data_IF_728675036757
#
_entry.id   IF_728675036757
#
_cell.length_a   1.000
_cell.length_b   1.000
_cell.length_c   1.000
_cell.angle_alpha   90.00
_cell.angle_beta   90.00
_cell.angle_gamma   90.00
#
_symmetry.space_group_name_H-M   'P 1'
#
loop_
_entity.id
_entity.type
_entity.pdbx_description
1 polymer ?
#
# COMPACT_ATOMS: atom_id res chain seq x y z
N UNK A 1 -25.87 -31.09 -3.10
CA UNK A 1 -25.05 -30.10 -4.08
C UNK A 1 -25.94 -29.17 -5.02
N UNK A 2 -26.20 -27.35 -4.42
CA UNK A 2 -26.92 -27.01 -5.53
C UNK A 2 -26.27 -26.96 -6.79
N UNK A 3 -27.08 -27.35 -7.64
CA UNK A 3 -26.74 -27.36 -9.00
C UNK A 3 -27.77 -26.45 -9.54
N UNK A 4 -27.81 -25.52 -10.86
CA UNK A 4 -28.45 -24.29 -11.58
C UNK A 4 -29.67 -25.68 -11.83
N UNK A 5 -30.96 -25.11 -11.28
CA UNK A 5 -32.16 -26.10 -11.83
C UNK A 5 -33.08 -26.35 -10.97
N UNK A 6 -32.74 -26.45 -9.61
CA UNK A 6 -33.54 -27.27 -8.96
C UNK A 6 -34.18 -26.08 -7.78
N UNK A 7 -35.46 -26.27 -7.28
CA UNK A 7 -36.06 -25.68 -6.13
C UNK A 7 -35.01 -24.95 -5.30
N UNK A 8 -34.04 -25.98 -4.57
CA UNK A 8 -33.07 -25.36 -3.65
C UNK A 8 -32.42 -24.27 -4.49
N UNK A 9 -31.48 -24.56 -5.95
CA UNK A 9 -30.92 -23.46 -6.67
C UNK A 9 -31.13 -21.94 -6.98
N UNK A 10 -32.93 -21.87 -7.13
CA UNK A 10 -33.44 -20.78 -6.62
C UNK A 10 -33.40 -20.07 -5.57
N UNK A 11 -33.06 -20.70 -4.65
CA UNK A 11 -33.29 -19.72 -3.23
C UNK A 11 -32.00 -18.91 -2.98
N UNK A 12 -30.56 -20.01 -3.94
CA UNK A 12 -29.25 -19.33 -3.75
C UNK A 12 -29.59 -18.27 -4.91
N UNK A 13 -29.66 -18.11 -5.72
CA UNK A 13 -29.77 -17.30 -6.65
C UNK A 13 -30.19 -15.80 -5.92
N UNK A 14 -30.56 -15.57 -4.62
CA UNK A 14 -30.85 -14.07 -3.98
C UNK A 14 -29.58 -14.30 -3.26
N UNK A 15 -28.82 -15.53 -2.31
CA UNK A 15 -27.55 -14.52 -2.04
C UNK A 15 -26.89 -14.08 -2.32
N UNK A 16 -25.80 -12.80 -2.25
CA UNK A 16 -24.52 -11.91 -2.72
C UNK A 16 -23.57 -12.86 -1.06
N UNK A 17 -22.68 -12.90 -2.32
CA UNK A 17 -21.34 -13.13 -1.10
C UNK A 17 -19.79 -12.09 -1.14
N UNK A 18 -19.46 -11.29 -0.63
CA UNK A 18 -18.37 -10.70 -0.54
C UNK A 18 -17.69 -11.38 -0.14
N UNK A 19 -16.26 -11.12 -0.72
CA UNK A 19 -14.83 -11.77 -0.04
C UNK A 19 -14.13 -10.72 0.06
N UNK A 20 -13.31 -10.55 0.79
CA UNK A 20 -12.34 -9.56 0.89
C UNK A 20 -10.85 -10.07 1.07
N UNK A 21 -9.85 -9.74 0.05
CA UNK A 21 -8.69 -10.38 0.21
C UNK A 21 -7.72 -9.17 -0.17
N UNK A 22 -6.61 -10.04 0.54
CA UNK A 22 -4.89 -8.61 0.72
C UNK A 22 -4.31 -9.35 -0.64
N UNK A 23 -3.53 -8.83 -1.30
CA UNK A 23 -2.69 -9.47 -2.23
C UNK A 23 -1.04 -9.69 -1.33
N UNK A 24 -1.11 -9.27 -0.38
CA UNK A 24 -0.07 -8.87 0.42
C UNK A 24 0.22 -10.04 0.57
N UNK A 25 -0.50 -11.09 1.31
CA UNK A 25 -0.29 -12.62 1.58
C UNK A 25 -0.08 -13.51 0.12
N UNK A 26 0.13 -12.88 -0.79
CA UNK A 26 0.49 -13.70 -1.88
C UNK A 26 2.53 -13.99 -1.49
N UNK A 27 3.28 -13.74 -0.94
CA UNK A 27 4.58 -13.96 -0.77
C UNK A 27 4.70 -15.43 -0.75
N UNK A 28 4.13 -16.02 -0.13
CA UNK A 28 3.68 -17.40 -0.15
C UNK A 28 3.40 -18.30 -0.40
N UNK A 29 2.21 -17.84 -1.79
CA UNK A 29 1.02 -18.90 -2.40
C UNK A 29 2.16 -18.66 -3.52
N UNK A 30 1.63 -20.04 -4.15
CA UNK A 30 1.88 -20.13 -5.95
C UNK A 30 1.21 -18.92 -6.52
N UNK A 31 1.71 -18.30 -7.07
CA UNK A 31 1.69 -17.33 -8.25
C UNK A 31 -0.18 -17.44 -9.22
N UNK A 32 -0.13 -18.93 -9.70
CA UNK A 32 -0.99 -19.31 -10.40
C UNK A 32 -2.08 -19.95 -9.88
N UNK A 33 -2.66 -19.57 -8.42
CA UNK A 33 -3.81 -20.31 -8.16
C UNK A 33 -3.93 -19.44 -7.23
N UNK A 34 -4.88 -18.35 -7.12
CA UNK A 34 -6.08 -17.51 -6.58
C UNK A 34 -7.36 -18.87 -6.55
N UNK A 35 -7.68 -19.27 -5.38
CA UNK A 35 -8.64 -20.39 -5.17
C UNK A 35 -9.98 -19.30 -5.78
N UNK A 36 -10.05 -18.17 -6.01
CA UNK A 36 -11.42 -17.43 -6.35
C UNK A 36 -11.09 -16.26 -7.97
N UNK A 37 -9.95 -16.95 -8.47
CA UNK A 37 -9.98 -16.55 -10.13
C UNK A 37 -10.71 -17.24 -11.07
N UNK A 38 -11.96 -16.13 -11.05
CA UNK A 38 -13.08 -16.22 -12.44
C UNK A 38 -14.19 -16.79 -11.59
N UNK A 39 -14.48 -16.36 -10.04
CA UNK A 39 -15.61 -16.53 -9.56
C UNK A 39 -16.31 -15.16 -9.09
N UNK A 40 -16.20 -14.59 -10.04
CA UNK A 40 -17.25 -13.27 -9.88
C UNK A 40 -17.24 -12.05 -9.77
N UNK A 41 -17.41 -11.09 -9.72
CA UNK A 41 -16.90 -9.58 -10.04
C UNK A 41 -16.40 -8.96 -8.90
N UNK A 42 -15.02 -8.98 -9.91
CA UNK A 42 -13.89 -8.19 -9.08
C UNK A 42 -13.72 -7.00 -9.01
N UNK A 43 -13.84 -6.31 -7.81
CA UNK A 43 -13.46 -4.78 -8.12
C UNK A 43 -12.59 -4.25 -7.10
N UNK A 44 -11.53 -3.97 -8.18
CA UNK A 44 -10.21 -3.16 -7.09
C UNK A 44 -10.34 -1.79 -6.57
N UNK A 45 -9.87 -1.73 -5.32
CA UNK A 45 -10.20 -0.50 -4.79
C UNK A 45 -9.09 0.00 -4.96
N UNK A 46 -8.94 1.30 -5.61
CA UNK A 46 -7.54 2.28 -5.37
C UNK A 46 -7.43 2.97 -4.81
N UNK A 47 -6.04 3.52 -4.62
CA UNK A 47 -5.72 4.93 -3.45
C UNK A 47 -6.83 5.83 -4.14
N UNK A 48 -7.22 6.64 -3.28
CA UNK A 48 -7.55 8.10 -3.27
C UNK A 48 -7.36 9.07 -3.76
N UNK A 49 -8.67 9.48 -4.37
CA UNK A 49 -7.69 10.92 -5.51
C UNK A 49 -7.78 11.90 -4.49
N UNK A 50 -7.44 13.48 -5.39
CA UNK A 50 -6.93 14.42 -4.90
C UNK A 50 -8.26 14.99 -4.46
N UNK A 51 -9.71 14.91 -4.64
CA UNK A 51 -11.22 15.23 -4.42
C UNK A 51 -11.36 13.98 -3.09
N UNK A 52 -11.14 12.88 -3.14
CA UNK A 52 -11.51 12.22 -1.93
C UNK A 52 -10.44 12.83 -0.47
N UNK A 53 -9.34 12.76 -1.00
CA UNK A 53 -8.44 12.88 0.10
C UNK A 53 -9.06 14.34 1.02
N UNK A 54 -9.40 15.22 -0.05
CA UNK A 54 -10.43 16.74 0.36
C UNK A 54 -11.23 16.42 0.91
N UNK A 55 -12.07 15.73 0.86
CA UNK A 55 -13.21 15.38 1.11
C UNK A 55 -12.99 14.48 2.42
N UNK A 56 -11.92 13.52 2.48
CA UNK A 56 -11.88 12.96 3.80
C UNK A 56 -11.40 14.23 5.14
N UNK A 57 -10.17 15.16 4.74
CA UNK A 57 -9.94 16.18 5.38
C UNK A 57 -11.08 17.03 6.23
N UNK A 58 -11.76 17.00 5.41
CA UNK A 58 -12.98 18.13 5.58
C UNK A 58 -13.84 16.93 6.89
N UNK A 59 -13.86 15.92 6.81
CA UNK A 59 -14.32 14.52 7.66
C UNK A 59 -13.92 14.80 9.13
N UNK A 60 -13.06 14.81 9.03
CA UNK A 60 -11.54 14.79 9.85
C UNK A 60 -11.64 16.59 10.90
N UNK A 61 -12.58 17.19 10.06
CA UNK A 61 -12.56 18.98 10.35
C UNK A 61 -11.33 19.86 10.37
N UNK A 62 -10.51 19.23 9.90
CA UNK A 62 -9.27 19.78 9.16
C UNK A 62 -9.74 21.10 8.22
N UNK A 63 -8.90 22.26 8.26
CA UNK A 63 -9.13 23.25 7.69
C UNK A 63 -7.92 23.61 6.56
N UNK A 64 -7.77 22.99 5.38
CA UNK A 64 -5.99 22.66 4.87
C UNK A 64 -6.75 22.87 3.41
N UNK A 65 -5.48 24.03 3.05
CA UNK A 65 -5.32 24.43 1.64
C UNK A 65 -5.28 23.15 0.37
N UNK A 66 -5.42 23.06 -0.35
CA UNK A 66 -5.54 22.32 -1.84
C UNK A 66 -3.61 21.47 -1.44
N UNK A 67 -2.52 23.07 -0.68
CA UNK A 67 -1.06 22.58 -1.04
C UNK A 67 -0.91 21.59 0.18
N UNK A 68 -1.44 21.68 1.25
CA UNK A 68 -1.61 20.86 2.38
C UNK A 68 -2.05 19.18 1.96
N UNK A 69 -2.89 19.10 1.51
CA UNK A 69 -3.27 17.87 0.61
C UNK A 69 -2.19 17.51 -0.48
N UNK A 70 -1.78 18.39 -0.91
CA UNK A 70 -1.19 17.47 -2.13
C UNK A 70 0.35 17.00 -1.49
N UNK A 71 0.81 17.79 -0.26
CA UNK A 71 1.98 17.46 0.48
C UNK A 71 1.48 16.22 1.22
N UNK A 72 0.36 15.97 1.94
CA UNK A 72 0.13 14.74 2.67
C UNK A 72 0.24 13.22 1.39
N UNK A 73 -0.42 13.99 0.14
CA UNK A 73 -0.69 12.68 -0.66
C UNK A 73 0.73 12.86 -1.32
N UNK A 74 1.81 13.42 -1.26
CA UNK A 74 3.25 12.74 -2.08
C UNK A 74 3.95 12.12 -0.98
N UNK A 75 3.69 12.18 0.27
CA UNK A 75 3.98 11.76 1.75
C UNK A 75 3.73 10.08 1.51
N UNK A 76 2.38 10.09 1.15
CA UNK A 76 1.50 9.05 2.00
C UNK A 76 0.87 7.95 0.67
N UNK A 77 0.86 8.63 -0.28
CA UNK A 77 0.30 8.41 -1.98
C UNK A 77 -1.46 8.75 -1.30
N UNK A 78 -2.42 8.06 -2.03
CA UNK A 78 -3.46 7.68 -1.85
C UNK A 78 -4.20 6.75 -0.96
N UNK A 79 -3.23 5.89 -0.40
CA UNK A 79 -3.21 4.19 0.48
C UNK A 79 -4.10 4.95 1.89
N UNK A 80 -5.70 4.11 1.33
CA UNK A 80 -6.59 4.55 2.85
C UNK A 80 -6.33 4.32 4.03
N UNK A 81 -5.21 3.08 4.22
CA UNK A 81 -5.10 3.06 5.46
C UNK A 81 -4.02 4.30 6.32
N UNK A 82 -3.00 4.91 5.53
CA UNK A 82 -1.61 5.70 5.43
C UNK A 82 -2.70 7.12 5.87
N UNK A 83 -3.11 7.32 5.14
CA UNK A 83 -4.45 8.06 4.99
C UNK A 83 -5.07 8.15 6.29
N UNK A 84 -5.86 7.86 6.24
CA UNK A 84 -6.67 7.34 7.71
C UNK A 84 -5.78 7.95 8.76
N UNK A 85 -4.63 7.13 9.47
CA UNK A 85 -3.76 7.44 10.29
C UNK A 85 -2.99 8.66 10.33
N UNK A 86 -2.52 9.03 9.51
CA UNK A 86 -2.29 10.73 9.35
C UNK A 86 -2.91 11.26 10.07
N UNK A 87 -4.09 11.32 9.44
CA UNK A 87 -5.61 12.88 9.86
C UNK A 87 -5.62 11.81 10.73
N UNK A 88 -5.69 11.11 11.64
CA UNK A 88 -5.84 10.59 12.86
C UNK A 88 -4.74 11.19 14.07
N UNK A 89 -3.84 11.02 13.11
CA UNK A 89 -2.27 11.25 14.10
C UNK A 89 -2.92 12.68 14.41
N UNK A 90 -2.67 13.66 13.75
CA UNK A 90 -2.96 14.93 13.37
C UNK A 90 -3.91 15.62 14.70
N UNK A 91 -5.34 14.93 13.71
CA UNK A 91 -6.15 15.38 14.93
C UNK A 91 -6.06 15.21 16.50
N UNK A 92 -5.33 13.79 16.96
CA UNK A 92 -5.41 13.53 18.39
C UNK A 92 -4.23 14.22 18.96
N UNK A 93 -2.99 14.12 18.33
CA UNK A 93 -1.67 14.83 18.83
C UNK A 93 -1.97 16.34 18.68
N UNK A 94 -2.80 16.95 18.02
CA UNK A 94 -2.42 18.50 17.95
C UNK A 94 -1.44 18.72 17.48
N UNK A 95 -0.44 18.36 16.26
CA UNK A 95 0.84 18.43 15.74
C UNK A 95 0.42 19.20 14.36
N UNK A 96 1.50 19.56 14.26
CA UNK A 96 0.95 20.38 12.82
C UNK A 96 1.46 19.26 11.68
N UNK A 97 1.01 19.49 10.19
CA UNK A 97 1.46 19.18 8.99
C UNK A 97 3.17 18.56 8.77
N UNK A 98 3.54 20.04 9.04
CA UNK A 98 5.22 19.69 8.99
C UNK A 98 6.12 18.75 10.09
N UNK A 99 5.40 19.04 11.15
CA UNK A 99 5.87 17.47 12.33
C UNK A 99 5.70 15.92 12.12
N UNK A 100 4.29 16.24 11.51
CA UNK A 100 3.92 14.57 10.50
C UNK A 100 4.66 14.39 9.66
N UNK A 101 5.18 15.17 8.61
CA UNK A 101 6.08 14.92 7.36
C UNK A 101 7.27 14.99 8.10
N UNK A 102 7.72 15.63 8.88
CA UNK A 102 9.47 15.49 9.49
C UNK A 102 9.25 13.75 10.23
N UNK A 103 8.09 13.67 11.12
CA UNK A 103 8.64 12.10 11.78
C UNK A 103 7.93 11.04 11.10
N UNK A 104 7.32 11.36 10.01
CA UNK A 104 6.60 9.99 9.52
C UNK A 104 7.69 8.84 8.80
N UNK A 105 8.60 9.08 8.35
CA UNK A 105 9.42 8.30 7.93
C UNK A 105 10.38 7.83 9.07
N UNK A 106 9.83 8.07 10.42
CA UNK A 106 11.20 7.28 11.73
C UNK A 106 10.28 6.28 12.47
N UNK A 107 11.34 5.80 12.80
CA UNK A 107 11.03 4.94 14.05
C UNK A 107 9.82 5.84 14.76
N UNK A 108 9.82 7.11 15.49
CA UNK A 108 8.77 7.97 16.31
C UNK A 108 7.71 7.91 15.90
N UNK A 109 7.75 7.56 14.23
CA UNK A 109 6.44 8.50 13.20
C UNK A 109 4.81 7.68 13.55
N UNK A 110 3.89 8.26 13.08
CA UNK A 110 2.64 7.62 13.56
C UNK A 110 2.68 6.03 12.42
N UNK A 111 3.88 5.79 11.60
CA UNK A 111 3.97 4.84 10.67
C UNK A 111 4.61 3.83 10.69
N UNK A 112 5.50 3.83 12.17
CA UNK A 112 6.47 3.05 12.72
C UNK A 112 5.73 1.45 12.56
N UNK A 113 5.06 1.23 13.41
CA UNK A 113 4.62 -0.34 13.63
C UNK A 113 4.31 -0.53 11.62
N UNK A 114 3.62 -0.37 10.84
CA UNK A 114 3.63 -0.40 9.60
C UNK A 114 4.36 -0.81 9.27
N UNK A 115 5.75 0.14 8.73
CA UNK A 115 7.17 0.36 8.33
C UNK A 115 7.83 -0.68 8.34
N UNK A 116 8.11 -0.90 9.91
CA UNK A 116 8.56 -2.41 10.62
C UNK A 116 8.31 -3.77 10.31
N UNK A 117 7.17 -4.03 10.02
CA UNK A 117 6.23 -5.27 9.35
C UNK A 117 6.51 -4.85 8.38
N UNK A 118 6.74 -4.08 6.94
CA UNK A 118 7.18 -4.51 5.86
C UNK A 118 8.30 -4.51 6.00
N UNK A 119 9.48 -4.02 6.41
CA UNK A 119 10.98 -4.63 6.81
C UNK A 119 11.06 -5.92 7.43
N UNK A 120 10.34 -6.18 8.27
CA UNK A 120 10.78 -7.47 8.43
C UNK A 120 10.05 -8.62 7.65
N UNK A 121 9.51 -8.36 6.65
CA UNK A 121 8.81 -8.87 5.17
C UNK A 121 10.05 -9.06 4.45
N UNK A 122 10.56 -8.02 4.42
CA UNK A 122 11.76 -7.46 3.53
C UNK A 122 12.88 -8.80 4.16
N UNK A 123 13.27 -8.74 5.60
CA UNK A 123 14.21 -9.50 5.77
C UNK A 123 14.45 -10.63 5.11
N UNK A 124 12.91 -11.14 5.50
CA UNK A 124 13.10 -12.59 5.10
C UNK A 124 12.94 -13.09 3.88
N UNK A 125 12.91 -11.95 2.88
CA UNK A 125 12.99 -12.05 1.27
C UNK A 125 14.07 -11.61 0.80
N UNK A 126 15.64 -11.78 1.44
CA UNK A 126 16.44 -10.68 0.16
C UNK A 126 16.28 -10.61 -1.01
N UNK A 127 16.07 -10.75 -1.78
CA UNK A 127 15.82 -10.75 -3.32
C UNK A 127 14.76 -9.85 -3.59
N UNK A 128 13.94 -9.29 -2.63
CA UNK A 128 12.71 -8.00 -2.63
C UNK A 128 13.06 -6.83 -2.09
N UNK A 129 14.21 -6.84 -0.94
CA UNK A 129 15.34 -6.07 -0.37
C UNK A 129 15.99 -5.42 -1.16
N UNK A 130 16.70 -6.01 -2.00
CA UNK A 130 17.77 -6.00 -2.88
C UNK A 130 17.03 -4.93 -4.27
N UNK A 131 15.63 -5.51 -4.50
CA UNK A 131 14.62 -5.09 -5.82
C UNK A 131 14.68 -3.57 -5.51
N UNK A 132 14.06 -3.65 -3.77
CA UNK A 132 13.01 -2.29 -3.51
C UNK A 132 14.16 -1.09 -3.22
N UNK A 133 15.61 -1.56 -2.44
CA UNK A 133 16.80 -0.82 -2.68
C UNK A 133 16.75 -0.19 -3.91
N UNK A 134 16.86 -0.92 -4.67
CA UNK A 134 17.27 -0.41 -6.17
C UNK A 134 16.13 1.19 -6.81
N UNK A 135 14.94 0.57 -6.45
CA UNK A 135 13.56 1.38 -6.50
C UNK A 135 13.81 2.51 -5.64
N UNK A 136 13.81 2.44 -3.96
CA UNK A 136 14.27 4.04 -3.65
C UNK A 136 15.25 4.74 -3.46
N UNK A 137 16.34 4.08 -4.21
CA UNK A 137 17.33 4.89 -4.81
C UNK A 137 17.32 5.54 -5.86
N UNK A 138 16.58 4.85 -6.86
CA UNK A 138 16.30 5.45 -8.52
C UNK A 138 15.75 7.00 -8.15
N UNK A 139 16.08 7.99 -9.16
CA UNK A 139 15.01 9.52 -9.28
C UNK A 139 13.90 9.33 -10.10
N UNK A 140 13.91 8.24 -10.78
CA UNK A 140 13.45 7.72 -12.35
C UNK A 140 12.34 6.29 -12.11
N UNK A 141 11.53 5.97 -12.69
CA UNK A 141 11.15 4.70 -13.16
C UNK A 141 12.27 3.67 -13.72
N UNK A 142 12.53 2.21 -12.91
CA UNK A 142 13.34 1.39 -12.83
C UNK A 142 12.73 -0.09 -13.56
N UNK A 143 13.11 -0.61 -14.04
CA UNK A 143 13.08 -2.26 -14.31
C UNK A 143 13.58 -2.91 -13.25
N UNK A 144 12.32 -3.83 -12.71
CA UNK A 144 13.01 -5.35 -11.80
C UNK A 144 12.81 -5.91 -12.26
N UNK A 145 12.84 -7.85 -12.11
CA UNK A 145 12.75 -8.62 -12.76
C UNK A 145 11.35 -9.02 -12.20
N UNK A 146 10.52 -9.77 -12.90
CA UNK A 146 8.93 -9.79 -13.23
C UNK A 146 8.23 -10.18 -11.33
N UNK A 147 9.06 -11.42 -11.02
CA UNK A 147 8.48 -12.09 -9.87
C UNK A 147 8.77 -10.90 -8.96
N UNK A 148 10.21 -10.03 -8.42
CA UNK A 148 9.93 -9.33 -7.65
C UNK A 148 8.69 -8.13 -7.59
N UNK A 149 8.54 -7.47 -8.92
CA UNK A 149 8.13 -6.80 -9.34
C UNK A 149 6.52 -6.88 -8.69
N UNK A 150 5.76 -8.54 -9.24
CA UNK A 150 4.18 -8.82 -8.74
C UNK A 150 4.28 -8.45 -7.16
N UNK A 151 5.02 -9.32 -6.54
CA UNK A 151 5.44 -9.44 -5.15
C UNK A 151 5.46 -7.86 -4.24
N UNK A 152 6.21 -6.92 -4.82
CA UNK A 152 6.43 -5.84 -4.67
C UNK A 152 5.41 -4.85 -4.13
N UNK A 153 4.58 -4.60 -5.51
CA UNK A 153 3.37 -4.12 -6.45
C UNK A 153 2.08 -4.67 -5.00
N UNK A 154 2.03 -6.27 -5.22
CA UNK A 154 1.16 -7.03 -3.94
C UNK A 154 1.26 -6.76 -2.54
N UNK A 155 2.70 -6.05 -1.79
CA UNK A 155 2.54 -5.69 -0.66
C UNK A 155 2.25 -3.67 -0.36
N UNK A 156 2.03 -3.42 -2.15
CA UNK A 156 1.76 -1.56 -2.04
C UNK A 156 2.87 -1.13 -1.76
N UNK A 157 4.14 -1.54 -2.09
CA UNK A 157 5.31 -0.38 -1.65
C UNK A 157 6.08 0.38 -3.10
N UNK A 158 5.20 -0.49 -4.16
CA UNK A 158 5.35 0.09 -5.40
C UNK A 158 4.42 0.23 -6.27
N UNK A 159 4.39 1.26 -7.33
CA UNK A 159 3.86 1.54 -8.23
C UNK A 159 4.29 1.46 -9.53
N UNK A 160 3.41 0.48 -10.72
CA UNK A 160 3.51 -0.31 -11.77
C UNK A 160 3.62 0.86 -12.93
N UNK A 161 4.20 1.31 -13.89
CA UNK A 161 3.70 2.11 -15.17
C UNK A 161 4.42 1.35 -16.82
N UNK A 162 3.91 1.01 -17.08
CA UNK A 162 4.29 -0.13 -18.07
C UNK A 162 5.19 -1.72 -17.66
N UNK A 163 6.34 -1.41 -17.59
CA UNK A 163 7.57 -2.37 -17.30
C UNK A 163 8.11 -1.74 -16.31
N UNK A 164 7.78 -0.17 -15.83
CA UNK A 164 9.01 0.36 -14.91
C UNK A 164 8.00 0.41 -13.44
N UNK A 165 8.46 0.61 -12.89
CA UNK A 165 8.41 0.86 -11.30
C UNK A 165 9.33 1.83 -10.99
N UNK A 166 8.20 2.39 -9.72
CA UNK A 166 8.66 3.61 -8.51
C UNK A 166 7.94 3.24 -7.03
N UNK A 167 8.54 4.02 -5.65
CA UNK A 167 8.03 3.56 -4.71
C UNK A 167 6.78 4.75 -5.34
N UNK A 168 5.66 3.68 -4.02
CA UNK A 168 4.33 4.01 -3.98
C UNK A 168 3.91 5.22 -3.58
N UNK A 169 4.69 5.78 -2.60
CA UNK A 169 4.58 7.05 -2.00
C UNK A 169 6.16 7.32 -1.04
N UNK A 170 6.39 8.73 -1.05
CA UNK A 170 7.46 9.16 -0.38
C UNK A 170 7.60 8.74 1.03
N UNK A 171 7.34 8.29 1.58
CA UNK A 171 7.42 7.74 2.93
C UNK A 171 8.30 6.55 2.86
N UNK A 172 7.70 5.52 1.59
CA UNK A 172 8.69 4.24 1.48
C UNK A 172 9.75 4.50 0.85
N UNK A 173 9.76 5.64 -0.27
CA UNK A 173 11.44 6.04 -0.35
C UNK A 173 12.09 6.40 0.80
N UNK A 174 11.87 7.41 1.36
CA UNK A 174 11.99 7.74 2.57
C UNK A 174 12.75 6.85 3.97
N UNK A 175 11.69 6.24 4.12
CA UNK A 175 12.23 5.09 5.11
C UNK A 175 13.37 4.02 4.51
N UNK A 176 13.05 3.40 3.57
CA UNK A 176 13.37 2.45 2.72
C UNK A 176 14.88 2.46 2.39
N UNK A 177 14.62 3.38 1.80
CA UNK A 177 15.98 4.26 1.38
C UNK A 177 17.14 3.80 2.54
N UNK A 178 17.40 4.84 3.91
CA UNK A 178 17.74 4.65 5.06
C UNK A 178 18.02 3.33 5.66
N UNK A 179 16.87 2.62 5.45
CA UNK A 179 16.99 0.84 6.32
C UNK A 179 17.69 -0.08 5.34
N UNK A 180 17.25 -0.37 3.80
CA UNK A 180 18.06 -0.78 2.97
C UNK A 180 19.41 -0.48 2.29
N UNK A 181 19.71 1.05 2.95
CA UNK A 181 20.72 1.62 2.37
C UNK A 181 22.12 1.32 2.97
N UNK A 182 21.72 0.81 4.31
CA UNK A 182 23.16 0.62 5.62
C UNK A 182 22.83 -1.23 5.68
N UNK A 183 22.30 -1.73 5.00
CA UNK A 183 22.26 -3.75 5.39
C UNK A 183 22.85 -4.27 4.19
N UNK A 184 22.73 -3.30 2.71
CA UNK A 184 23.10 -4.31 1.22
C UNK A 184 24.44 -4.32 1.45
N UNK A 185 25.32 -3.45 2.34
CA UNK A 185 26.81 -3.91 2.14
C UNK A 185 27.32 -4.62 2.67
N UNK A 186 26.48 -5.94 3.74
CA UNK A 186 26.92 -6.71 4.56
C UNK A 186 26.57 -8.04 4.54
N UNK A 187 26.22 -8.57 3.55
CA UNK A 187 26.24 -10.03 3.24
C UNK A 187 26.41 -10.42 1.83
#
# INVERSE_FOLDING_TARGET
MARRGNHVGAIWQKLRLVVVHSTEVYSSLDINSSPLAGIGLEIELPEFSFEQVQELVKRYRLDWSASQIEQLIIMVGGHPYLMDKALDYLQRQQVTLDQLLLAAPTEAGPFSDHLRRHLGNLQQHPELAVALAEVVKANDWVKIPSTQLFKLQSMGLIKLQGNRVMPSCDLYRQYFRERLGVEVISA
#
